data_IF_625165610381
#
_entry.id   IF_625165610381
#
_cell.length_a   1.000
_cell.length_b   1.000
_cell.length_c   1.000
_cell.angle_alpha   90.00
_cell.angle_beta   90.00
_cell.angle_gamma   90.00
#
_symmetry.space_group_name_H-M   'P 1'
#
loop_
_entity.id
_entity.type
_entity.pdbx_description
1 polymer ?
#
# COMPACT_ATOMS: atom_id res chain seq x y z
N UNK A 1 -18.60 -3.62 38.02
CA UNK A 1 -18.88 -3.83 37.12
C UNK A 1 -17.79 -3.75 35.83
N UNK A 2 -17.06 -4.42 36.08
CA UNK A 2 -15.65 -3.90 35.16
C UNK A 2 -14.60 -4.53 34.28
N UNK A 3 -15.44 -6.14 33.94
CA UNK A 3 -14.19 -6.69 33.06
C UNK A 3 -15.26 -7.23 31.26
N UNK A 4 -16.08 -6.97 30.96
CA UNK A 4 -17.12 -7.25 29.63
C UNK A 4 -16.25 -6.07 28.74
N UNK A 5 -15.44 -5.08 29.13
CA UNK A 5 -15.17 -3.98 28.28
C UNK A 5 -14.16 -4.22 27.09
N UNK A 6 -12.64 -4.71 27.73
CA UNK A 6 -11.51 -5.33 26.85
C UNK A 6 -11.95 -6.23 25.45
N UNK A 7 -12.15 -7.66 26.44
CA UNK A 7 -12.85 -8.86 25.38
C UNK A 7 -13.56 -8.60 24.22
N UNK A 8 -14.54 -8.24 24.72
CA UNK A 8 -15.29 -7.74 23.53
C UNK A 8 -15.45 -6.94 23.08
N UNK A 9 -14.21 -5.74 22.85
CA UNK A 9 -13.45 -4.63 22.06
C UNK A 9 -12.52 -5.17 21.22
N UNK A 10 -11.49 -5.84 21.88
CA UNK A 10 -10.50 -6.79 21.35
C UNK A 10 -11.32 -7.74 20.15
N UNK A 11 -12.17 -8.79 20.74
CA UNK A 11 -12.74 -9.37 19.62
C UNK A 11 -13.49 -8.59 18.53
N UNK A 12 -14.24 -7.76 18.87
CA UNK A 12 -15.30 -6.99 17.69
C UNK A 12 -14.34 -6.39 16.73
N UNK A 13 -12.91 -5.94 16.99
CA UNK A 13 -12.53 -5.63 16.45
C UNK A 13 -11.35 -6.35 15.29
N UNK A 14 -10.96 -7.60 16.31
CA UNK A 14 -10.45 -8.60 15.29
C UNK A 14 -11.56 -9.29 14.12
N UNK A 15 -12.86 -9.53 14.75
CA UNK A 15 -13.85 -9.46 14.07
C UNK A 15 -14.05 -8.38 12.71
N UNK A 16 -14.43 -7.40 13.29
CA UNK A 16 -14.33 -6.45 12.01
C UNK A 16 -13.34 -6.24 11.11
N UNK A 17 -11.56 -6.75 11.55
CA UNK A 17 -10.74 -6.65 10.90
C UNK A 17 -10.47 -7.98 9.95
N UNK A 18 -10.88 -8.90 10.22
CA UNK A 18 -10.81 -10.26 9.70
C UNK A 18 -12.14 -9.98 8.84
N UNK A 19 -13.22 -9.32 8.77
CA UNK A 19 -14.03 -9.19 8.18
C UNK A 19 -13.59 -8.34 7.04
N UNK A 20 -13.11 -7.31 7.11
CA UNK A 20 -12.65 -6.26 6.06
C UNK A 20 -11.34 -7.06 5.52
N UNK A 21 -10.92 -7.87 6.19
CA UNK A 21 -9.75 -7.76 5.04
C UNK A 21 -10.19 -9.41 4.43
N UNK A 22 -10.97 -10.22 4.64
CA UNK A 22 -12.05 -11.17 3.86
C UNK A 22 -12.66 -10.46 3.19
N UNK A 23 -13.56 -9.63 2.70
CA UNK A 23 -13.66 -8.86 1.69
C UNK A 23 -12.85 -8.65 1.08
N UNK A 24 -12.07 -7.93 1.11
CA UNK A 24 -10.78 -7.24 0.12
C UNK A 24 -10.14 -8.38 -0.91
N UNK A 25 -10.10 -9.81 0.23
CA UNK A 25 -9.45 -10.58 -0.90
C UNK A 25 -9.99 -11.40 -1.29
N UNK A 26 -11.82 -11.25 -1.14
CA UNK A 26 -12.77 -11.86 -1.89
C UNK A 26 -12.31 -11.17 -3.07
N UNK A 27 -12.69 -9.36 -2.94
CA UNK A 27 -12.90 -8.47 -3.68
C UNK A 27 -11.50 -9.29 -5.06
N UNK A 28 -10.07 -9.11 -4.51
CA UNK A 28 -9.14 -9.42 -5.30
C UNK A 28 -9.33 -10.69 -5.95
N UNK A 29 -9.65 -11.63 -5.41
CA UNK A 29 -10.17 -13.45 -6.21
C UNK A 29 -11.52 -13.17 -7.02
N UNK A 30 -12.17 -12.00 -6.90
CA UNK A 30 -13.07 -11.72 -8.51
C UNK A 30 -12.43 -11.39 -9.02
N UNK A 31 -11.73 -10.18 -9.14
CA UNK A 31 -11.21 -9.38 -10.11
C UNK A 31 -10.65 -10.63 -10.61
N UNK A 32 -9.40 -11.47 -9.82
CA UNK A 32 -8.69 -12.53 -10.97
C UNK A 32 -9.43 -13.56 -11.68
N UNK A 33 -10.61 -13.64 -11.09
CA UNK A 33 -11.73 -14.54 -12.07
C UNK A 33 -12.03 -13.80 -13.17
N UNK A 34 -12.31 -12.35 -13.07
CA UNK A 34 -12.60 -11.56 -14.48
C UNK A 34 -11.74 -11.19 -15.31
N UNK A 35 -10.43 -11.12 -15.11
CA UNK A 35 -9.46 -10.85 -15.71
C UNK A 35 -9.07 -12.14 -16.54
N UNK A 36 -9.52 -13.00 -15.64
CA UNK A 36 -9.08 -14.82 -16.24
C UNK A 36 -9.69 -14.40 -17.71
N UNK A 37 -11.21 -13.93 -17.57
CA UNK A 37 -12.06 -14.58 -18.53
C UNK A 37 -11.84 -13.45 -19.90
N UNK A 38 -11.85 -12.17 -19.04
CA UNK A 38 -11.29 -11.01 -20.32
C UNK A 38 -9.90 -11.34 -20.68
N UNK A 39 -8.62 -11.61 -19.88
CA UNK A 39 -7.33 -11.31 -20.83
C UNK A 39 -6.55 -12.50 -21.69
N UNK A 40 -6.22 -12.26 -22.78
CA UNK A 40 -5.52 -13.40 -23.24
C UNK A 40 -4.74 -13.93 -22.17
N UNK A 41 -4.38 -15.45 -22.55
CA UNK A 41 -2.70 -15.94 -21.42
C UNK A 41 -1.83 -14.91 -21.62
N UNK A 42 -1.35 -14.33 -22.39
CA UNK A 42 -0.31 -13.50 -22.72
C UNK A 42 -0.26 -12.35 -22.02
N UNK A 43 -1.28 -11.56 -21.79
CA UNK A 43 -1.80 -10.21 -21.13
C UNK A 43 -1.77 -10.58 -19.62
N UNK A 44 -2.16 -11.83 -19.16
CA UNK A 44 -2.16 -12.46 -17.63
C UNK A 44 -0.36 -12.29 -17.12
N UNK A 45 0.37 -13.03 -18.24
CA UNK A 45 1.55 -13.15 -18.17
C UNK A 45 2.02 -12.38 -17.47
N UNK A 46 1.99 -10.96 -18.48
CA UNK A 46 2.80 -9.39 -18.52
C UNK A 46 2.17 -8.73 -17.24
N UNK A 47 0.80 -9.27 -16.76
CA UNK A 47 0.53 -8.52 -15.66
C UNK A 47 1.39 -9.14 -14.05
N UNK A 48 1.00 -10.82 -13.97
CA UNK A 48 1.84 -11.31 -13.26
C UNK A 48 2.86 -11.33 -13.23
N UNK A 49 4.11 -11.02 -14.28
CA UNK A 49 5.62 -10.92 -13.93
C UNK A 49 5.34 -9.58 -13.22
N UNK A 50 4.57 -8.18 -13.77
CA UNK A 50 4.55 -6.69 -12.69
C UNK A 50 4.20 -7.23 -11.02
N UNK A 51 3.47 -8.03 -11.21
CA UNK A 51 2.81 -8.29 -9.33
C UNK A 51 3.90 -8.42 -8.77
N UNK A 52 5.00 -9.18 -9.03
CA UNK A 52 6.00 -9.61 -8.36
C UNK A 52 7.09 -8.40 -7.85
N UNK A 53 7.23 -7.61 -9.23
CA UNK A 53 7.89 -6.02 -8.53
C UNK A 53 6.96 -5.31 -7.55
N UNK A 54 5.50 -5.47 -8.25
CA UNK A 54 4.93 -4.58 -7.42
C UNK A 54 4.70 -5.03 -5.75
N UNK A 55 4.57 -6.14 -5.76
CA UNK A 55 4.63 -7.12 -4.15
C UNK A 55 6.05 -6.85 -3.43
N UNK A 56 7.16 -6.67 -4.39
CA UNK A 56 8.44 -5.98 -3.46
C UNK A 56 8.71 -4.53 -3.00
N UNK A 57 7.85 -3.55 -4.18
CA UNK A 57 7.61 -2.20 -3.54
C UNK A 57 6.75 -2.36 -2.98
N UNK A 58 5.65 -2.98 -2.83
CA UNK A 58 4.96 -3.16 -1.34
C UNK A 58 5.48 -3.59 0.10
N UNK A 59 5.91 -4.36 0.00
CA UNK A 59 6.91 -4.40 1.17
C UNK A 59 8.16 -3.65 1.81
N UNK A 60 8.74 -2.46 0.22
CA UNK A 60 9.51 -1.79 0.89
C UNK A 60 8.78 -0.41 1.29
N UNK A 61 7.29 -0.39 0.85
CA UNK A 61 7.02 0.72 0.94
C UNK A 61 6.27 0.82 2.85
N UNK A 62 5.62 -0.71 2.79
CA UNK A 62 5.24 -0.78 4.35
C UNK A 62 6.12 -1.14 5.15
N UNK A 63 7.67 -1.58 5.31
CA UNK A 63 8.77 -1.68 6.48
C UNK A 63 9.46 -0.32 6.32
N UNK A 64 9.13 0.85 5.29
CA UNK A 64 9.53 2.39 5.68
C UNK A 64 8.42 3.09 6.33
N UNK A 65 7.18 2.79 5.85
CA UNK A 65 5.98 3.14 7.03
C UNK A 65 6.02 2.83 8.24
N UNK A 66 6.61 1.51 8.43
CA UNK A 66 6.59 0.71 10.02
C UNK A 66 7.67 1.33 10.74
N UNK A 67 8.61 1.39 10.15
CA UNK A 67 10.26 2.03 10.79
C UNK A 67 9.69 3.18 10.82
N UNK A 68 8.95 4.19 10.43
CA UNK A 68 8.61 5.83 10.70
C UNK A 68 7.82 5.66 12.01
N UNK A 69 6.32 4.80 11.80
CA UNK A 69 5.47 4.97 13.35
C UNK A 69 6.28 4.13 14.24
N UNK A 70 6.85 2.71 14.20
CA UNK A 70 7.02 2.48 15.61
C UNK A 70 8.57 3.03 16.53
N UNK A 71 8.94 4.46 15.65
CA UNK A 71 9.82 4.49 16.83
C UNK A 71 9.84 5.94 17.49
N UNK A 72 7.89 6.09 17.87
CA UNK A 72 7.89 7.10 18.42
C UNK A 72 6.20 6.77 19.00
N UNK A 73 6.45 7.07 20.56
CA UNK A 73 5.42 6.79 21.78
C UNK A 73 4.55 7.79 22.26
N UNK A 74 5.03 9.13 21.36
CA UNK A 74 3.99 9.92 21.78
C UNK A 74 4.28 11.48 21.01
N UNK A 75 4.11 11.22 19.55
CA UNK A 75 4.19 11.88 18.53
C UNK A 75 3.67 13.65 18.57
N UNK A 76 4.93 14.84 18.77
CA UNK A 76 4.39 16.25 18.56
C UNK A 76 3.99 16.45 17.11
N UNK A 77 3.62 17.69 16.43
CA UNK A 77 2.80 18.14 15.27
C UNK A 77 3.93 17.94 14.92
N UNK A 78 5.06 18.33 14.85
CA UNK A 78 6.38 19.08 14.25
C UNK A 78 6.80 17.19 13.55
N UNK A 79 6.80 16.00 14.63
CA UNK A 79 7.39 14.84 14.01
C UNK A 79 6.70 14.13 13.10
N UNK A 80 5.15 14.58 13.28
CA UNK A 80 4.05 13.81 12.19
C UNK A 80 4.18 14.31 11.32
N UNK A 81 4.71 15.95 10.48
CA UNK A 81 5.53 16.16 9.39
C UNK A 81 6.41 15.80 8.66
N UNK A 82 7.26 15.37 9.84
CA UNK A 82 8.45 14.68 9.34
C UNK A 82 8.40 13.20 9.17
N UNK A 83 7.50 12.29 9.18
CA UNK A 83 7.15 11.34 8.96
C UNK A 83 6.42 11.01 8.04
N UNK A 84 5.55 12.38 7.66
CA UNK A 84 4.94 12.34 5.91
C UNK A 84 5.72 12.58 5.24
N UNK A 85 6.83 14.00 5.14
CA UNK A 85 7.96 14.05 4.35
C UNK A 85 8.99 12.91 4.00
N UNK A 86 8.97 11.87 4.77
CA UNK A 86 9.77 10.90 5.23
C UNK A 86 9.60 9.71 4.64
N UNK A 87 8.06 9.60 4.24
CA UNK A 87 6.93 8.23 3.70
C UNK A 87 6.83 8.62 2.28
N UNK A 88 6.25 10.35 1.88
CA UNK A 88 6.52 11.02 0.96
C UNK A 88 7.80 10.74 -0.43
N UNK A 89 8.70 10.93 0.76
CA UNK A 89 10.40 10.75 -0.26
C UNK A 89 10.40 9.63 -0.54
N UNK A 90 10.21 8.53 0.38
CA UNK A 90 10.47 6.75 0.04
C UNK A 90 10.10 6.23 -1.24
N UNK A 91 8.23 6.95 -0.92
CA UNK A 91 7.23 6.81 -2.15
C UNK A 91 7.73 6.82 -3.22
N UNK A 92 8.08 8.24 -3.58
CA UNK A 92 8.70 8.91 -4.35
C UNK A 92 10.25 8.34 -4.98
N UNK A 93 11.21 7.99 -4.32
CA UNK A 93 12.07 7.54 -5.11
C UNK A 93 11.95 6.00 -5.08
N UNK A 94 11.10 5.44 -4.57
CA UNK A 94 10.87 4.03 -4.79
C UNK A 94 10.03 3.93 -6.55
N UNK A 95 9.04 4.43 -6.49
CA UNK A 95 9.10 5.20 -7.93
C UNK A 95 9.75 5.59 -9.06
N UNK A 96 10.67 6.43 -8.83
CA UNK A 96 11.62 6.84 -10.02
C UNK A 96 12.93 5.62 -10.37
N UNK A 97 12.65 4.87 -8.86
CA UNK A 97 13.71 3.73 -9.41
C UNK A 97 12.68 2.72 -10.59
N UNK A 98 11.67 2.31 -10.05
CA UNK A 98 10.90 1.54 -10.54
C UNK A 98 10.56 2.27 -12.09
N UNK A 99 10.55 3.07 -11.94
CA UNK A 99 10.46 3.46 -13.55
C UNK A 99 11.69 3.35 -14.61
N UNK A 100 12.67 3.79 -13.87
CA UNK A 100 14.27 3.17 -14.63
C UNK A 100 14.32 1.41 -14.90
N UNK A 101 13.67 0.94 -13.59
CA UNK A 101 13.78 -0.45 -14.15
C UNK A 101 12.61 -1.14 -15.25
N UNK A 102 11.28 -0.10 -15.20
CA UNK A 102 10.39 -0.93 -16.33
C UNK A 102 11.04 -0.97 -17.76
N UNK A 103 12.22 -0.16 -18.21
CA UNK A 103 13.05 -0.58 -19.67
C UNK A 103 13.58 -2.19 -19.54
N UNK A 104 14.51 -2.17 -18.12
CA UNK A 104 15.15 -2.81 -18.11
C UNK A 104 13.81 -4.68 -17.56
N UNK A 105 12.97 -4.34 -17.46
CA UNK A 105 12.35 -5.40 -16.99
C UNK A 105 11.62 -5.77 -18.65
N UNK A 106 11.05 -4.73 -19.10
CA UNK A 106 10.67 -4.77 -20.46
C UNK A 106 11.46 -5.93 -21.50
N UNK A 107 12.90 -5.34 -21.20
CA UNK A 107 13.87 -6.05 -21.93
C UNK A 107 14.15 -7.65 -21.14
N UNK A 108 14.01 -7.91 -19.98
CA UNK A 108 14.23 -9.05 -19.56
C UNK A 108 13.44 -10.14 -19.95
N UNK A 109 11.83 -9.63 -20.28
CA UNK A 109 10.88 -10.89 -20.82
C UNK A 109 10.77 -10.51 -21.96
N UNK A 110 11.69 -9.51 -22.96
CA UNK A 110 11.52 -9.61 -24.36
C UNK A 110 10.56 -9.26 -25.00
N UNK A 111 9.36 -8.46 -24.37
CA UNK A 111 8.36 -7.39 -24.67
C UNK A 111 7.97 -6.13 -23.92
N UNK A 112 8.61 -5.18 -25.24
CA UNK A 112 8.55 -3.94 -25.28
C UNK A 112 7.68 -3.48 -24.91
N UNK A 113 5.92 -3.67 -25.03
CA UNK A 113 4.68 -3.26 -24.45
C UNK A 113 4.95 -3.42 -22.73
N UNK A 114 5.41 -4.06 -22.09
CA UNK A 114 5.48 -4.32 -21.04
C UNK A 114 5.83 -2.68 -20.49
N UNK A 115 6.71 -1.83 -21.17
CA UNK A 115 7.23 -0.69 -20.53
C UNK A 115 6.14 0.54 -20.43
N UNK A 116 5.09 0.75 -21.37
CA UNK A 116 3.58 1.99 -20.60
C UNK A 116 3.29 0.74 -19.63
N UNK A 117 2.86 -0.61 -19.39
CA UNK A 117 1.92 -1.14 -18.83
C UNK A 117 2.69 -0.91 -17.06
N UNK A 118 4.31 -1.42 -17.44
CA UNK A 118 5.11 -1.04 -15.91
C UNK A 118 4.90 0.53 -15.24
N UNK A 119 4.84 1.73 -16.38
CA UNK A 119 4.90 3.01 -15.90
C UNK A 119 3.70 3.26 -15.09
N UNK A 120 2.62 2.66 -15.66
CA UNK A 120 1.15 2.70 -15.06
C UNK A 120 0.91 2.83 -13.93
N UNK A 121 1.03 0.80 -13.88
CA UNK A 121 1.43 0.30 -12.83
C UNK A 121 2.16 0.91 -11.38
N UNK A 122 3.17 1.66 -11.76
CA UNK A 122 4.32 2.13 -10.81
C UNK A 122 3.71 3.40 -10.15
N UNK A 123 2.76 4.08 -11.13
CA UNK A 123 1.98 5.17 -10.78
C UNK A 123 1.50 4.75 -9.57
N UNK A 124 0.76 3.68 -9.62
CA UNK A 124 -0.21 3.49 -8.25
C UNK A 124 0.12 3.66 -7.09
N UNK A 125 2.18 3.49 -7.11
CA UNK A 125 2.77 3.26 -5.95
C UNK A 125 3.01 4.95 -5.52
N UNK A 126 3.20 5.84 -6.47
CA UNK A 126 3.62 7.42 -6.09
C UNK A 126 1.83 7.70 -5.31
N UNK A 127 0.90 7.15 -5.81
CA UNK A 127 -0.19 7.72 -5.33
C UNK A 127 -1.03 7.21 -3.78
N UNK A 128 -0.20 5.52 -4.15
CA UNK A 128 -0.23 4.94 -2.78
C UNK A 128 0.53 5.59 -1.35
N UNK A 129 1.43 6.48 -1.68
CA UNK A 129 2.09 7.53 -1.23
C UNK A 129 1.04 8.39 -0.55
N UNK A 130 1.25 9.01 -1.36
CA UNK A 130 -0.34 10.42 -1.38
C UNK A 130 -1.35 10.08 -0.50
N UNK A 131 -2.24 8.43 -0.56
CA UNK A 131 -2.97 8.36 -0.06
C UNK A 131 -2.89 7.97 1.63
N UNK A 132 -1.54 7.30 2.29
CA UNK A 132 -0.96 7.49 3.56
C UNK A 132 -0.37 8.78 3.97
N UNK A 133 -0.19 9.67 2.89
CA UNK A 133 -0.33 11.13 3.61
C UNK A 133 -1.84 11.26 4.16
N UNK A 134 -2.84 11.54 3.24
CA UNK A 134 -4.27 11.41 3.65
C UNK A 134 -4.39 10.86 5.35
N UNK A 135 -4.16 9.71 5.06
CA UNK A 135 -4.87 9.24 6.33
C UNK A 135 -3.93 9.44 7.43
N UNK A 136 -2.47 9.67 7.33
CA UNK A 136 -1.67 10.17 8.51
C UNK A 136 -1.75 11.43 9.05
N UNK A 137 -2.57 12.31 8.07
CA UNK A 137 -3.07 13.42 8.27
C UNK A 137 -4.56 13.73 9.05
N UNK A 138 -5.02 12.71 8.35
CA UNK A 138 -6.99 12.54 9.09
C UNK A 138 -6.13 11.84 10.23
N UNK A 139 -5.57 11.19 10.84
CA UNK A 139 -5.41 10.28 11.95
C UNK A 139 -4.59 11.61 12.92
N UNK A 140 -3.63 12.27 12.46
CA UNK A 140 -2.87 13.59 13.29
C UNK A 140 -4.05 14.80 13.89
N UNK A 141 -4.68 14.90 12.87
CA UNK A 141 -6.08 16.12 13.33
C UNK A 141 -7.02 15.28 13.87
N UNK A 142 -7.23 13.75 13.97
CA UNK A 142 -8.22 13.65 14.41
C UNK A 142 -7.95 13.36 16.15
N UNK A 143 -6.44 12.71 16.40
CA UNK A 143 -6.10 12.78 17.61
C UNK A 143 -6.20 14.10 18.36
N UNK A 144 -5.91 15.44 17.60
CA UNK A 144 -6.08 16.28 18.24
C UNK A 144 -7.45 16.82 18.80
N UNK A 145 -8.23 16.43 18.26
CA UNK A 145 -10.00 16.69 18.68
C UNK A 145 -9.94 15.49 19.92
N UNK A 146 -9.08 14.94 20.27
CA UNK A 146 -9.90 13.96 21.38
C UNK A 146 -9.22 14.42 22.87
N UNK A 147 -8.03 15.84 23.12
CA UNK A 147 -7.91 15.87 23.94
C UNK A 147 -7.64 17.34 24.27
N UNK A 148 -8.88 18.13 23.39
CA UNK A 148 -9.44 19.12 23.79
C UNK A 148 -10.64 19.13 24.79
#
# INVERSE_FOLDING_TARGET
>A
MEEKSLKERTAGGMLWGGLSNGLMQLMAAVFGLVLLRYLTPDDYGKVAMLTIFSAIACALQESGFIAALCNRREPTHEEYNAVFWFNLLVSASLYIILWFCAPLIARFYGIPELVPLARVLFLSFFFSGLGTVQRAYLFGHLMVRQTS
#
